data_IF_993863167356
#
_entry.id   IF_993863167356
#
_cell.length_a   1.000
_cell.length_b   1.000
_cell.length_c   1.000
_cell.angle_alpha   90.00
_cell.angle_beta   90.00
_cell.angle_gamma   90.00
#
_symmetry.space_group_name_H-M   'P 1'
#
loop_
_entity.id
_entity.type
_entity.pdbx_description
1 polymer ?
#
# COMPACT_ATOMS: atom_id res chain seq x y z
N UNK A 1 -11.67 16.12 24.46
CA UNK A 1 -12.76 14.86 25.26
C UNK A 1 -12.08 13.50 25.23
N UNK A 2 -12.54 12.73 26.08
CA UNK A 2 -11.58 11.12 25.82
C UNK A 2 -12.89 10.53 25.20
N UNK A 3 -12.79 9.70 24.13
CA UNK A 3 -13.39 8.62 23.47
C UNK A 3 -14.47 8.44 24.45
N UNK A 4 -15.45 7.76 23.65
CA UNK A 4 -16.75 7.69 24.11
C UNK A 4 -17.05 6.03 24.03
N UNK A 5 -17.38 5.29 24.73
CA UNK A 5 -17.83 3.87 24.40
C UNK A 5 -18.87 3.25 25.14
N UNK A 6 -19.90 2.31 24.72
CA UNK A 6 -20.80 1.76 25.47
C UNK A 6 -20.62 0.08 25.09
N UNK A 7 -22.07 -0.13 25.95
CA UNK A 7 -22.83 -1.28 25.77
C UNK A 7 -24.19 -1.02 25.04
N UNK A 8 -24.28 -1.99 23.64
CA UNK A 8 -25.00 -1.70 22.51
C UNK A 8 -26.08 -2.52 22.90
N UNK A 9 -27.72 -1.71 22.91
CA UNK A 9 -28.63 -2.74 22.93
C UNK A 9 -29.35 -3.10 21.36
N UNK A 10 -28.59 -4.78 21.15
CA UNK A 10 -29.28 -5.84 20.29
C UNK A 10 -30.39 -5.33 19.40
N UNK A 11 -31.34 -5.50 20.71
CA UNK A 11 -33.10 -5.52 20.28
C UNK A 11 -33.71 -4.57 19.50
N UNK A 12 -32.86 -2.87 19.61
CA UNK A 12 -33.88 -2.00 19.45
C UNK A 12 -34.30 -1.86 17.92
N UNK A 13 -33.64 -2.82 16.95
CA UNK A 13 -34.16 -2.94 15.50
C UNK A 13 -33.95 -1.12 14.61
N UNK A 14 -32.86 -0.62 15.43
CA UNK A 14 -32.62 0.87 15.06
C UNK A 14 -31.63 0.99 13.75
N UNK A 15 -30.97 1.63 13.26
CA UNK A 15 -30.22 1.78 12.61
C UNK A 15 -28.90 1.24 12.69
N UNK A 16 -27.94 1.10 12.04
CA UNK A 16 -26.70 0.57 12.91
C UNK A 16 -26.10 1.99 12.92
N UNK A 17 -25.93 2.71 12.24
CA UNK A 17 -25.45 4.19 12.19
C UNK A 17 -25.96 5.39 13.42
N UNK A 18 -26.88 4.21 14.63
CA UNK A 18 -27.37 5.03 15.20
C UNK A 18 -26.77 4.62 16.61
N UNK A 19 -26.90 5.47 17.87
CA UNK A 19 -25.57 4.99 18.91
C UNK A 19 -25.95 4.05 19.60
N UNK A 20 -27.13 3.68 19.28
CA UNK A 20 -27.54 1.91 20.08
C UNK A 20 -27.91 1.88 21.45
N UNK A 21 -28.06 2.44 21.97
CA UNK A 21 -27.25 2.64 23.57
C UNK A 21 -28.31 1.62 24.75
N UNK A 22 -28.30 1.11 25.66
CA UNK A 22 -28.84 -0.03 26.44
C UNK A 22 -29.60 1.33 27.18
N UNK A 23 -31.13 0.56 27.90
CA UNK A 23 -31.71 1.65 28.83
C UNK A 23 -32.12 0.75 29.60
N UNK A 24 -30.99 1.45 31.15
CA UNK A 24 -30.37 2.47 31.51
C UNK A 24 -29.13 2.33 30.08
N UNK A 25 -28.62 3.69 30.16
CA UNK A 25 -27.10 4.10 29.35
C UNK A 25 -26.13 3.14 30.08
N UNK A 26 -25.25 2.28 29.47
CA UNK A 26 -24.13 1.68 30.06
C UNK A 26 -22.84 1.73 29.30
N UNK A 27 -22.37 2.94 29.74
CA UNK A 27 -20.59 3.66 29.01
C UNK A 27 -19.56 2.44 29.78
N UNK A 28 -18.37 1.94 28.81
CA UNK A 28 -17.23 1.37 28.70
C UNK A 28 -16.21 2.31 29.15
N UNK A 29 -15.26 2.38 30.26
CA UNK A 29 -14.32 3.11 30.62
C UNK A 29 -13.19 2.77 29.56
N UNK A 30 -12.22 3.65 29.30
CA UNK A 30 -10.85 3.24 28.73
C UNK A 30 -9.84 2.25 29.14
N UNK A 31 -9.89 1.93 30.83
CA UNK A 31 -9.10 0.59 31.30
C UNK A 31 -10.23 -0.50 31.01
N UNK A 32 -11.30 -0.66 30.55
CA UNK A 32 -12.32 -1.89 30.77
C UNK A 32 -11.77 -1.70 28.88
N UNK A 33 -11.46 -1.60 27.98
CA UNK A 33 -11.20 -1.48 26.34
C UNK A 33 -9.67 -1.83 26.76
N UNK A 34 -9.06 -1.09 27.33
CA UNK A 34 -7.46 -2.03 27.68
C UNK A 34 -7.31 -3.42 28.06
N UNK A 35 -8.10 -3.83 28.87
CA UNK A 35 -8.29 -5.15 29.02
C UNK A 35 -8.59 -6.13 27.92
N UNK A 36 -9.41 -5.37 27.11
CA UNK A 36 -9.83 -6.03 25.96
C UNK A 36 -8.83 -6.20 24.58
N UNK A 37 -7.44 -5.51 25.13
CA UNK A 37 -6.40 -5.26 24.47
C UNK A 37 -6.59 -3.99 23.02
N UNK A 38 -7.71 -3.25 23.56
CA UNK A 38 -8.24 -2.24 22.67
C UNK A 38 -7.51 -0.94 23.25
N UNK A 39 -6.41 -0.32 22.30
CA UNK A 39 -5.60 0.66 23.20
C UNK A 39 -5.90 1.99 22.52
N UNK A 40 -5.96 3.26 22.77
CA UNK A 40 -6.26 4.59 22.33
C UNK A 40 -4.60 5.44 23.25
N UNK A 41 -5.40 6.61 22.13
CA UNK A 41 -4.28 7.82 21.98
C UNK A 41 -5.41 8.94 21.33
N UNK A 42 -5.30 9.78 22.01
CA UNK A 42 -5.74 11.15 21.49
C UNK A 42 -4.45 12.42 21.41
N UNK A 43 -5.07 12.70 19.65
CA UNK A 43 -3.35 13.02 18.79
C UNK A 43 -4.04 14.25 18.22
N UNK A 44 -3.09 15.34 17.93
CA UNK A 44 -3.81 16.36 17.00
C UNK A 44 -3.85 15.92 15.27
N UNK A 45 -4.93 16.00 14.83
CA UNK A 45 -4.81 15.69 13.43
C UNK A 45 -4.43 16.90 12.47
N UNK A 46 -4.21 18.01 12.82
CA UNK A 46 -3.74 19.40 11.79
C UNK A 46 -2.24 19.11 11.57
N UNK A 47 -1.57 18.42 12.45
CA UNK A 47 -0.10 18.27 12.47
C UNK A 47 0.34 16.69 11.74
N UNK A 48 -0.73 15.75 11.82
CA UNK A 48 -0.63 13.96 11.66
C UNK A 48 0.82 13.62 10.99
N UNK A 49 1.11 14.63 9.88
CA UNK A 49 2.49 14.49 9.23
C UNK A 49 3.66 14.91 9.90
N UNK A 50 3.94 15.38 10.69
CA UNK A 50 4.82 16.07 11.79
C UNK A 50 4.58 15.49 13.35
N UNK A 51 3.41 15.34 13.55
CA UNK A 51 3.22 14.62 14.63
C UNK A 51 4.43 13.75 15.35
N UNK A 52 4.53 14.12 16.40
CA UNK A 52 6.31 13.53 17.57
C UNK A 52 5.28 12.42 18.39
N UNK A 53 4.15 12.53 18.67
CA UNK A 53 3.52 11.52 19.45
C UNK A 53 3.08 10.19 18.63
N UNK A 54 2.46 10.56 17.53
CA UNK A 54 2.18 9.70 15.86
C UNK A 54 3.36 8.97 15.36
N UNK A 55 4.67 9.61 15.53
CA UNK A 55 6.04 9.02 15.04
C UNK A 55 6.34 8.13 16.36
N UNK A 56 5.99 8.29 17.73
CA UNK A 56 6.84 7.66 18.57
C UNK A 56 5.63 6.59 18.73
N UNK A 57 4.39 6.17 18.59
CA UNK A 57 3.62 5.26 18.79
C UNK A 57 4.18 4.40 17.35
N UNK A 58 4.53 4.57 16.33
CA UNK A 58 4.79 3.81 14.70
C UNK A 58 5.75 3.68 15.01
N UNK A 59 7.20 4.12 15.75
CA UNK A 59 8.42 3.69 15.85
C UNK A 59 8.46 2.63 17.08
N UNK A 60 7.56 2.83 18.31
CA UNK A 60 7.70 1.70 19.10
C UNK A 60 6.90 0.54 18.87
N UNK A 61 5.74 0.22 17.97
CA UNK A 61 4.90 -0.76 17.71
C UNK A 61 5.28 -1.01 16.42
N UNK A 62 6.20 -0.51 15.70
CA UNK A 62 6.61 -1.31 14.14
C UNK A 62 5.88 -0.65 13.00
N UNK A 63 5.18 0.23 13.42
CA UNK A 63 4.22 0.92 12.16
C UNK A 63 5.03 1.46 11.14
N UNK A 64 5.84 0.89 10.18
CA UNK A 64 6.46 1.87 9.14
C UNK A 64 5.41 1.22 8.18
N UNK A 65 4.40 1.25 7.88
CA UNK A 65 3.68 1.32 6.83
C UNK A 65 2.37 2.49 6.80
N UNK A 66 1.72 3.27 6.68
CA UNK A 66 0.86 3.66 6.40
C UNK A 66 -0.25 4.00 4.97
N UNK A 67 -1.74 4.54 4.91
CA UNK A 67 -2.18 4.94 3.87
C UNK A 67 -3.50 6.12 4.44
N UNK A 68 -4.22 6.70 3.43
CA UNK A 68 -5.53 7.21 4.35
C UNK A 68 -6.78 6.59 3.39
N UNK A 69 -7.68 6.51 4.13
CA UNK A 69 -8.98 5.87 3.97
C UNK A 69 -10.26 7.04 3.49
N UNK A 70 -10.72 7.48 2.42
CA UNK A 70 -12.03 9.10 3.46
C UNK A 70 -13.03 7.28 2.52
N UNK A 71 -14.01 8.14 3.56
CA UNK A 71 -15.22 7.21 3.61
C UNK A 71 -16.64 7.74 3.28
N UNK A 72 -17.28 7.98 2.54
CA UNK A 72 -18.07 8.54 1.89
C UNK A 72 -19.02 8.49 0.77
N UNK A 73 -20.59 8.38 0.82
CA UNK A 73 -21.18 7.70 -0.24
C UNK A 73 -20.59 8.07 -2.17
N UNK A 74 -19.99 8.92 -1.93
CA UNK A 74 -19.39 9.90 -3.17
C UNK A 74 -18.10 9.61 -3.57
N UNK A 75 -16.97 9.48 -2.67
CA UNK A 75 -16.11 9.01 -2.80
C UNK A 75 -15.17 7.24 -3.27
N UNK A 76 -16.45 6.20 -2.73
CA UNK A 76 -16.07 5.04 -2.38
C UNK A 76 -16.64 4.63 -3.12
N UNK A 77 -16.12 4.14 -4.70
CA UNK A 77 -16.74 2.72 -5.42
C UNK A 77 -17.72 1.59 -4.73
N UNK A 78 -18.52 0.97 -5.37
CA UNK A 78 -19.24 0.04 -4.49
C UNK A 78 -19.09 0.07 -2.87
N UNK A 79 -19.37 1.21 -2.64
CA UNK A 79 -20.04 1.91 -0.89
C UNK A 79 -21.03 0.86 -0.71
N UNK A 80 -22.01 0.72 -0.44
CA UNK A 80 -22.67 -0.36 0.17
C UNK A 80 -22.37 -1.61 -0.07
N UNK A 81 -21.47 -2.03 -0.69
CA UNK A 81 -21.11 -3.40 0.17
C UNK A 81 -19.91 -3.20 0.27
N UNK A 82 -18.83 -2.62 0.16
CA UNK A 82 -18.05 -2.14 1.53
C UNK A 82 -18.16 -2.04 3.05
N UNK A 83 -19.37 -1.03 2.98
CA UNK A 83 -19.82 -1.00 4.26
C UNK A 83 -20.56 -1.99 4.97
N UNK A 84 -20.98 -3.20 4.26
CA UNK A 84 -22.01 -4.45 4.53
C UNK A 84 -20.61 -5.14 4.98
N UNK A 85 -19.56 -5.03 3.91
CA UNK A 85 -18.41 -5.85 4.46
C UNK A 85 -17.65 -5.29 5.88
N UNK A 86 -17.50 -4.01 5.81
CA UNK A 86 -16.48 -3.56 7.26
C UNK A 86 -17.43 -3.83 8.60
N UNK A 87 -18.56 -3.66 8.45
CA UNK A 87 -19.91 -4.31 9.10
C UNK A 87 -20.20 -5.22 9.40
N UNK A 88 -19.77 -6.63 8.97
CA UNK A 88 -19.94 -7.99 8.71
C UNK A 88 -19.23 -7.99 9.90
N UNK A 89 -19.40 -9.14 11.11
CA UNK A 89 -18.64 -9.48 12.19
C UNK A 89 -17.44 -10.51 11.49
N UNK A 90 -16.00 -9.61 12.04
CA UNK A 90 -14.71 -10.17 11.43
C UNK A 90 -13.47 -10.34 12.52
N UNK A 91 -12.56 -10.87 12.05
CA UNK A 91 -11.04 -10.66 12.68
C UNK A 91 -9.70 -10.12 12.21
N UNK A 92 -9.18 -9.90 11.85
CA UNK A 92 -7.59 -9.83 11.19
C UNK A 92 -6.81 -10.41 11.69
N UNK A 93 -5.77 -11.48 11.07
CA UNK A 93 -4.90 -11.97 11.38
C UNK A 93 -3.89 -10.62 12.73
N UNK A 94 -3.65 -9.77 11.94
CA UNK A 94 -2.76 -8.70 12.54
C UNK A 94 -4.19 -7.37 13.29
N UNK A 95 -2.93 -6.09 13.78
CA UNK A 95 -3.93 -5.25 14.44
C UNK A 95 -4.53 -4.32 13.47
N UNK A 96 -5.55 -3.76 13.79
CA UNK A 96 -6.39 -3.02 13.16
C UNK A 96 -6.24 -1.22 13.80
N UNK A 97 -5.37 -1.32 12.98
CA UNK A 97 -4.73 0.75 13.44
C UNK A 97 -5.67 1.72 12.87
N UNK A 98 -6.49 2.25 13.51
CA UNK A 98 -7.00 3.68 12.43
C UNK A 98 -7.07 4.89 13.93
N UNK A 99 -6.60 6.07 12.93
CA UNK A 99 -6.66 6.91 13.29
C UNK A 99 -7.26 7.99 12.74
N UNK A 100 -8.39 8.69 13.36
CA UNK A 100 -9.55 9.22 12.83
C UNK A 100 -9.09 11.28 12.43
N UNK A 101 -8.93 11.21 11.28
CA UNK A 101 -8.60 12.85 10.74
C UNK A 101 -9.98 13.59 10.23
N UNK A 102 -10.87 12.70 10.12
CA UNK A 102 -12.16 14.09 9.52
C UNK A 102 -13.12 13.07 10.40
N UNK A 103 -14.17 13.67 10.00
CA UNK A 103 -15.33 12.87 10.17
C UNK A 103 -15.67 12.19 11.16
N UNK A 104 -16.34 11.24 11.75
CA UNK A 104 -16.61 10.08 12.53
C UNK A 104 -17.14 8.79 12.32
N UNK A 105 -16.98 8.21 12.87
CA UNK A 105 -17.44 6.64 12.78
C UNK A 105 -17.67 5.38 14.33
N UNK A 106 -18.24 4.50 14.36
CA UNK A 106 -18.10 3.45 15.33
C UNK A 106 -17.22 1.93 15.11
N UNK A 107 -16.75 1.91 15.93
CA UNK A 107 -16.12 0.10 16.26
C UNK A 107 -16.73 -0.36 17.16
N UNK A 108 -17.20 -1.09 16.76
CA UNK A 108 -17.83 -2.31 17.29
C UNK A 108 -16.83 -3.49 17.78
N UNK A 109 -17.08 -3.67 19.23
CA UNK A 109 -15.96 -5.05 19.64
C UNK A 109 -16.76 -5.85 20.47
N UNK A 110 -16.59 -7.43 20.65
CA UNK A 110 -16.76 -7.90 21.66
C UNK A 110 -16.36 -8.08 22.69
N UNK A 111 -16.78 -8.35 24.29
CA UNK A 111 -16.29 -8.35 25.10
C UNK A 111 -16.42 -9.58 25.32
N UNK A 112 -15.59 -10.17 27.23
CA UNK A 112 -15.08 -11.39 27.65
C UNK A 112 -16.65 -12.30 27.57
N UNK A 113 -17.55 -11.62 27.57
CA UNK A 113 -18.74 -12.69 27.66
C UNK A 113 -19.93 -12.31 27.01
N UNK A 114 -19.01 -11.72 25.65
CA UNK A 114 -19.55 -11.49 23.56
C UNK A 114 -20.55 -10.95 23.64
N UNK A 115 -20.67 -9.93 24.19
CA UNK A 115 -21.67 -8.55 24.34
C UNK A 115 -20.98 -7.88 23.65
N UNK A 116 -21.64 -6.75 22.88
CA UNK A 116 -21.14 -6.04 21.69
C UNK A 116 -20.95 -4.78 23.03
N UNK A 117 -19.80 -4.15 22.67
CA UNK A 117 -19.12 -2.70 23.37
C UNK A 117 -19.13 -1.67 21.58
N UNK A 118 -19.93 -0.79 21.63
CA UNK A 118 -19.39 0.21 20.30
C UNK A 118 -18.60 1.26 21.33
N UNK A 119 -17.68 1.95 20.28
CA UNK A 119 -16.31 2.83 20.24
C UNK A 119 -16.52 3.67 19.11
N UNK A 120 -17.07 5.17 19.85
CA UNK A 120 -17.27 6.59 18.98
C UNK A 120 -15.92 6.97 18.32
N UNK A 121 -15.64 7.03 18.03
CA UNK A 121 -14.40 7.49 17.26
C UNK A 121 -14.61 8.87 16.49
N UNK A 122 -13.81 10.04 16.97
CA UNK A 122 -13.84 11.34 16.28
C UNK A 122 -12.86 11.60 15.83
N UNK A 123 -12.29 12.94 15.34
CA UNK A 123 -11.38 13.48 14.56
C UNK A 123 -10.31 13.69 15.83
N UNK A 124 -8.82 13.31 15.88
CA UNK A 124 -8.21 12.88 16.75
C UNK A 124 -7.66 11.92 17.76
N UNK A 125 -8.66 10.76 17.55
CA UNK A 125 -8.92 9.76 17.93
C UNK A 125 -8.10 8.98 17.43
N UNK A 126 -7.04 7.87 17.65
CA UNK A 126 -6.02 6.83 17.29
C UNK A 126 -6.95 5.80 18.10
N UNK A 127 -7.23 4.36 17.70
CA UNK A 127 -7.54 3.02 17.92
C UNK A 127 -6.34 2.08 17.31
N UNK A 128 -6.46 1.27 17.99
CA UNK A 128 -5.71 -0.08 18.12
C UNK A 128 -6.47 -1.37 18.17
N UNK A 129 -7.17 -1.97 17.26
CA UNK A 129 -7.75 -3.18 17.83
C UNK A 129 -7.03 -4.56 17.63
N UNK A 130 -6.51 -5.43 18.94
CA UNK A 130 -5.24 -6.40 18.67
C UNK A 130 -6.22 -7.15 17.72
N UNK A 131 -5.02 -7.78 17.15
CA UNK A 131 -4.79 -9.26 16.18
C UNK A 131 -6.28 -10.14 17.34
N UNK A 132 -7.12 -10.65 16.30
CA UNK A 132 -7.90 -12.01 16.75
C UNK A 132 -9.04 -11.64 17.46
N UNK A 133 -9.43 -10.07 18.04
CA UNK A 133 -10.48 -9.44 18.25
C UNK A 133 -11.78 -9.44 17.56
N UNK A 134 -13.05 -10.13 18.07
CA UNK A 134 -13.97 -9.76 16.95
C UNK A 134 -14.64 -8.35 16.87
N UNK A 135 -14.56 -7.74 15.80
CA UNK A 135 -14.51 -6.25 15.95
C UNK A 135 -15.96 -6.27 14.19
N UNK A 136 -16.51 -5.11 14.58
CA UNK A 136 -16.94 -4.34 12.97
C UNK A 136 -16.68 -3.28 12.98
N UNK A 137 -17.19 -2.27 11.89
CA UNK A 137 -16.50 -1.02 11.55
C UNK A 137 -18.25 -0.20 11.01
N UNK A 138 -18.63 0.73 11.27
CA UNK A 138 -19.54 1.05 10.47
C UNK A 138 -19.58 2.67 10.47
N UNK A 139 -19.95 3.58 9.85
CA UNK A 139 -19.99 5.00 9.51
C UNK A 139 -21.16 5.57 10.67
N UNK A 140 -21.23 6.75 11.49
CA UNK A 140 -22.39 7.30 12.32
C UNK A 140 -23.42 7.92 10.96
N UNK A 141 -24.57 8.56 11.81
CA UNK A 141 -25.21 9.42 10.89
C UNK A 141 -24.97 10.56 10.17
N UNK A 142 -23.42 10.69 10.72
CA UNK A 142 -22.89 12.15 9.83
C UNK A 142 -21.93 11.34 8.30
N UNK A 143 -22.34 10.22 7.93
CA UNK A 143 -22.12 9.19 6.71
C UNK A 143 -20.27 9.93 6.25
N UNK A 144 -19.47 10.11 6.76
CA UNK A 144 -18.22 10.86 6.58
C UNK A 144 -17.08 10.19 7.82
N UNK A 145 -15.92 9.49 7.28
CA UNK A 145 -14.51 9.70 7.75
C UNK A 145 -13.70 9.36 7.13
N UNK A 146 -12.50 10.06 7.48
CA UNK A 146 -11.57 9.96 7.13
C UNK A 146 -10.46 9.34 8.06
N UNK A 147 -9.85 7.90 7.55
CA UNK A 147 -9.20 7.59 8.88
C UNK A 147 -7.53 7.38 7.81
N UNK A 148 -6.69 7.47 8.88
CA UNK A 148 -4.72 7.18 8.37
C UNK A 148 -5.01 5.40 8.72
N UNK A 149 -4.62 4.75 8.65
CA UNK A 149 -4.69 3.39 8.92
C UNK A 149 -3.08 3.08 8.62
N UNK A 150 -2.90 2.68 9.75
CA UNK A 150 -1.18 2.24 10.20
C UNK A 150 -1.12 0.82 10.27
N UNK A 151 0.17 -0.21 9.76
CA UNK A 151 0.27 -1.56 10.00
C UNK A 151 1.62 -2.27 10.04
N UNK A 152 2.27 -3.07 10.48
CA UNK A 152 3.42 -3.85 9.92
C UNK A 152 3.52 -4.46 8.82
N UNK A 153 4.42 -3.35 8.32
CA UNK A 153 4.66 -4.23 6.79
C UNK A 153 3.36 -3.68 5.86
N UNK A 154 3.50 -4.57 4.68
CA UNK A 154 2.57 -3.89 3.82
C UNK A 154 0.98 -4.66 4.16
N UNK A 155 0.12 -3.89 4.08
CA UNK A 155 -1.34 -4.04 4.70
C UNK A 155 -1.69 -5.35 4.24
N UNK A 156 -2.02 -6.67 4.97
CA UNK A 156 -3.16 -7.76 4.42
C UNK A 156 -4.52 -7.12 4.85
N UNK A 157 -5.30 -6.78 3.94
CA UNK A 157 -6.79 -6.54 4.39
C UNK A 157 -7.54 -7.47 4.65
N UNK A 158 -7.38 -9.08 4.82
CA UNK A 158 -8.31 -10.02 4.57
C UNK A 158 -8.90 -10.09 5.87
N UNK A 159 -10.22 -9.79 6.04
CA UNK A 159 -11.17 -10.21 6.82
C UNK A 159 -11.25 -11.31 7.37
N UNK A 160 -11.38 -12.07 8.15
CA UNK A 160 -12.28 -13.77 8.38
C UNK A 160 -13.70 -13.55 9.12
N UNK A 161 -14.30 -13.43 8.41
CA UNK A 161 -15.90 -13.71 8.78
C UNK A 161 -16.23 -14.56 9.97
N UNK A 162 -16.74 -14.19 11.19
CA UNK A 162 -16.78 -14.94 12.20
C UNK A 162 -18.13 -16.06 12.20
N UNK A 163 -17.67 -17.73 11.69
CA UNK A 163 -16.71 -18.07 13.41
C UNK A 163 -15.17 -18.64 12.55
N UNK A 164 -14.47 -18.19 13.73
CA UNK A 164 -12.91 -17.94 13.27
C UNK A 164 -12.17 -18.63 14.76
N UNK A 165 -13.07 -19.69 15.66
CA UNK A 165 -12.11 -19.97 17.11
C UNK A 165 -10.76 -21.08 16.80
N UNK A 166 -10.66 -21.26 15.66
CA UNK A 166 -9.85 -22.13 14.85
C UNK A 166 -8.21 -21.25 14.31
N UNK A 167 -8.55 -20.06 14.29
CA UNK A 167 -7.62 -19.05 13.21
C UNK A 167 -6.84 -18.74 14.40
N UNK A 168 -5.30 -18.68 13.97
CA UNK A 168 -3.96 -18.83 14.68
C UNK A 168 -4.00 -17.77 15.81
N UNK A 169 -4.94 -16.02 15.17
CA UNK A 169 -4.60 -15.06 15.62
C UNK A 169 -5.60 -15.09 16.75
N UNK A 170 -6.88 -16.09 16.99
CA UNK A 170 -7.93 -15.84 17.33
C UNK A 170 -7.20 -16.45 18.71
N UNK A 171 -6.91 -17.25 18.44
CA UNK A 171 -6.20 -18.62 19.97
C UNK A 171 -5.42 -17.82 20.53
N UNK A 172 -4.67 -17.39 20.11
CA UNK A 172 -3.83 -16.01 20.85
C UNK A 172 -4.52 -15.44 21.72
N UNK A 173 -5.22 -14.36 20.87
CA UNK A 173 -6.23 -13.32 21.62
C UNK A 173 -6.84 -14.01 23.10
N UNK A 174 -7.56 -15.08 22.75
CA UNK A 174 -8.47 -15.72 23.67
C UNK A 174 -7.22 -16.05 24.75
N UNK A 175 -5.98 -16.74 24.49
CA UNK A 175 -5.08 -16.89 25.31
C UNK A 175 -4.79 -15.65 26.53
N UNK A 176 -4.30 -14.56 25.21
CA UNK A 176 -3.94 -13.46 26.02
C UNK A 176 -4.70 -13.09 27.11
N UNK A 177 -5.85 -12.86 26.85
CA UNK A 177 -6.99 -12.61 27.88
C UNK A 177 -7.40 -13.31 29.30
N UNK A 178 -6.77 -14.78 29.33
CA UNK A 178 -6.43 -15.47 30.25
C UNK A 178 -5.23 -15.20 30.57
N UNK A 179 -4.09 -14.77 30.32
CA UNK A 179 -2.85 -14.78 30.64
C UNK A 179 -2.45 -13.72 31.68
N UNK A 180 -3.15 -12.66 31.48
CA UNK A 180 -2.89 -11.12 32.01
C UNK A 180 -3.09 -10.94 33.89
N UNK A 181 -2.32 -11.43 34.51
CA UNK A 181 -2.21 -11.65 35.77
C UNK A 181 -0.73 -11.46 35.92
N UNK A 182 0.24 -10.83 35.13
CA UNK A 182 1.41 -10.68 35.77
C UNK A 182 2.45 -9.91 34.54
N UNK A 183 2.57 -8.38 34.74
CA UNK A 183 3.93 -8.19 35.58
C UNK A 183 4.27 -6.92 33.92
N UNK A 184 3.58 -5.54 34.35
CA UNK A 184 4.44 -4.38 33.52
C UNK A 184 5.73 -3.74 34.31
N UNK A 185 6.68 -3.20 34.15
CA UNK A 185 7.17 -2.36 34.57
C UNK A 185 8.74 -2.41 33.37
N UNK A 186 9.47 -1.30 32.89
CA UNK A 186 10.17 -0.76 32.35
C UNK A 186 11.48 -0.62 31.75
N UNK A 187 11.83 0.02 31.09
CA UNK A 187 13.05 0.62 30.05
C UNK A 187 12.78 1.82 29.77
N UNK A 188 14.00 2.40 30.20
CA UNK A 188 14.19 4.31 29.97
C UNK A 188 15.03 4.57 29.04
N UNK A 189 15.08 5.57 28.38
CA UNK A 189 15.97 6.73 27.83
C UNK A 189 17.43 6.34 27.84
N UNK A 190 18.18 7.24 26.58
CA UNK A 190 19.37 8.06 26.59
C UNK A 190 19.11 8.75 25.31
N UNK A 191 19.64 9.95 25.32
CA UNK A 191 19.86 11.20 23.93
C UNK A 191 21.64 10.85 23.76
N UNK A 192 22.65 11.24 23.04
CA UNK A 192 23.12 12.15 23.13
C UNK A 192 23.35 12.58 21.35
N UNK A 193 23.91 13.94 20.74
CA UNK A 193 23.37 14.88 19.44
C UNK A 193 25.23 15.19 18.67
N UNK A 194 24.89 15.32 17.84
CA UNK A 194 25.11 16.20 16.90
C UNK A 194 26.64 15.61 16.02
N UNK A 195 26.79 16.24 14.98
CA UNK A 195 27.86 17.39 14.25
C UNK A 195 28.12 17.18 12.84
N UNK A 196 28.51 18.69 12.20
CA UNK A 196 27.70 19.01 11.35
C UNK A 196 29.14 19.30 10.31
N UNK A 197 29.10 19.66 8.77
CA UNK A 197 29.42 19.90 8.22
C UNK A 197 30.88 19.83 7.03
N UNK A 198 30.95 19.80 5.44
CA UNK A 198 31.85 19.48 5.14
C UNK A 198 31.48 19.62 3.22
N UNK A 199 31.28 20.38 2.81
CA UNK A 199 31.00 20.78 1.15
C UNK A 199 32.36 21.25 0.49
N UNK A 200 32.51 20.52 -0.60
CA UNK A 200 33.57 20.98 -1.63
C UNK A 200 33.37 20.79 -3.04
N UNK A 201 33.21 22.10 -4.16
CA UNK A 201 33.13 22.42 -5.04
C UNK A 201 33.34 21.62 -6.22
N UNK A 202 33.38 21.22 -7.43
CA UNK A 202 33.94 20.69 -8.79
C UNK A 202 33.40 21.46 -9.73
N UNK A 203 34.40 22.38 -10.46
CA UNK A 203 33.60 23.44 -12.16
C UNK A 203 33.66 22.27 -13.46
N UNK A 204 33.37 22.35 -13.84
CA UNK A 204 33.46 21.72 -16.00
C UNK A 204 32.54 22.65 -16.35
N UNK A 205 33.57 22.40 -17.69
CA UNK A 205 33.22 23.32 -19.13
C UNK A 205 32.36 22.70 -19.96
N UNK A 206 31.99 24.14 -20.94
CA UNK A 206 31.29 23.72 -21.95
C UNK A 206 31.26 23.17 -22.89
N UNK A 207 30.32 22.15 -23.35
CA UNK A 207 29.41 22.19 -24.75
C UNK A 207 30.10 21.62 -25.76
N UNK A 208 29.12 20.12 -26.42
CA UNK A 208 29.07 20.07 -27.77
C UNK A 208 27.45 19.72 -27.40
N UNK A 209 26.42 19.73 -28.68
CA UNK A 209 25.15 19.24 -28.72
C UNK A 209 25.14 17.88 -30.03
N UNK A 210 24.46 16.92 -28.66
CA UNK A 210 24.32 15.56 -29.36
C UNK A 210 22.95 15.27 -29.90
N UNK A 211 22.25 14.78 -30.94
CA UNK A 211 20.94 14.86 -31.41
C UNK A 211 20.22 14.78 -29.72
N UNK A 212 18.93 15.09 -29.64
CA UNK A 212 18.31 15.02 -28.66
C UNK A 212 17.38 13.71 -28.10
N UNK A 213 18.60 13.64 -27.08
CA UNK A 213 18.15 11.86 -26.44
C UNK A 213 17.04 12.51 -25.70
N UNK A 214 16.23 10.70 -25.47
CA UNK A 214 14.70 11.08 -24.68
C UNK A 214 14.99 11.29 -23.57
N UNK A 215 14.57 12.46 -22.45
CA UNK A 215 15.03 12.69 -21.66
C UNK A 215 14.85 11.69 -20.43
N UNK A 216 13.87 11.24 -20.67
CA UNK A 216 13.27 9.67 -20.21
C UNK A 216 14.65 8.48 -19.76
N UNK A 217 15.65 7.78 -20.94
CA UNK A 217 16.64 7.33 -20.87
C UNK A 217 17.72 7.90 -19.54
N UNK A 218 17.43 9.23 -19.35
CA UNK A 218 18.43 9.19 -18.36
C UNK A 218 17.80 8.26 -16.99
N UNK A 219 16.75 8.10 -16.66
CA UNK A 219 16.07 7.22 -15.34
C UNK A 219 15.68 5.82 -15.73
N UNK A 220 15.05 5.75 -16.92
CA UNK A 220 14.40 4.52 -17.27
C UNK A 220 15.79 4.22 -18.74
N UNK A 221 16.21 2.75 -18.55
CA UNK A 221 16.91 2.45 -19.75
C UNK A 221 16.36 0.50 -20.40
N UNK A 222 16.04 -0.34 -20.70
CA UNK A 222 15.47 -1.11 -21.48
C UNK A 222 16.67 -1.98 -22.11
N UNK A 223 17.05 -3.21 -22.06
CA UNK A 223 18.06 -4.52 -23.18
C UNK A 223 17.19 -5.79 -22.91
N UNK A 224 17.78 -6.86 -23.92
CA UNK A 224 17.26 -7.42 -24.16
C UNK A 224 18.16 -8.72 -23.32
N UNK A 225 18.19 -9.39 -22.03
CA UNK A 225 18.68 -10.21 -21.48
C UNK A 225 19.72 -11.21 -22.06
N UNK A 226 20.75 -11.69 -21.83
CA UNK A 226 21.45 -12.93 -21.93
C UNK A 226 21.13 -13.86 -21.54
N UNK A 227 21.26 -15.16 -21.63
CA UNK A 227 20.42 -16.57 -21.10
C UNK A 227 21.07 -17.04 -19.89
N UNK A 228 21.78 -16.54 -19.08
CA UNK A 228 23.19 -16.78 -18.12
C UNK A 228 22.09 -17.08 -16.71
N UNK A 229 22.06 -17.66 -15.92
CA UNK A 229 21.76 -18.40 -14.32
C UNK A 229 22.98 -17.37 -13.02
N UNK A 230 23.62 -16.78 -13.86
CA UNK A 230 23.73 -15.77 -12.54
C UNK A 230 23.40 -14.91 -11.83
N UNK A 231 23.90 -13.83 -10.60
CA UNK A 231 23.16 -13.33 -9.76
C UNK A 231 22.19 -12.02 -10.50
N UNK A 232 20.53 -12.91 -10.63
CA UNK A 232 19.38 -11.85 -11.25
C UNK A 232 19.62 -10.32 -11.29
N UNK A 233 20.47 -9.85 -9.90
CA UNK A 233 20.97 -8.55 -9.51
C UNK A 233 21.65 -7.53 -10.29
N UNK A 234 22.44 -8.68 -11.37
CA UNK A 234 23.51 -7.86 -12.51
C UNK A 234 22.47 -7.62 -13.56
N UNK A 235 23.46 -6.82 -14.47
CA UNK A 235 22.62 -6.02 -16.06
C UNK A 235 22.19 -7.28 -16.86
N UNK A 236 22.80 -8.28 -16.63
CA UNK A 236 22.38 -9.30 -17.46
C UNK A 236 22.17 -9.02 -18.91
N UNK A 237 23.45 -8.20 -19.56
CA UNK A 237 23.49 -7.58 -21.29
C UNK A 237 23.78 -8.96 -21.82
N UNK A 238 23.02 -9.34 -23.00
CA UNK A 238 23.51 -10.35 -24.25
C UNK A 238 24.67 -9.48 -24.40
N UNK A 239 25.42 -9.73 -25.32
CA UNK A 239 26.89 -9.79 -26.15
C UNK A 239 26.24 -10.23 -27.64
N UNK A 240 26.59 -9.24 -28.60
CA UNK A 240 26.86 -7.42 -28.13
C UNK A 240 25.37 -7.04 -27.41
N UNK A 241 25.47 -5.98 -26.93
CA UNK A 241 24.08 -5.35 -25.78
C UNK A 241 23.62 -4.98 -26.87
N UNK A 242 22.24 -4.97 -26.49
CA UNK A 242 20.74 -5.10 -27.54
C UNK A 242 19.58 -3.94 -26.44
N UNK A 243 19.77 -2.70 -27.24
CA UNK A 243 19.37 -1.92 -26.54
C UNK A 243 17.90 -1.97 -26.78
N UNK A 244 16.76 -1.46 -25.68
CA UNK A 244 15.18 -1.43 -26.50
C UNK A 244 15.09 -0.05 -26.59
N UNK A 245 14.25 0.74 -27.20
CA UNK A 245 14.14 2.33 -27.01
C UNK A 245 12.66 1.77 -25.85
N UNK A 246 12.16 3.20 -25.44
CA UNK A 246 11.01 3.30 -24.96
C UNK A 246 9.50 3.32 -25.66
N UNK A 247 10.31 3.80 -27.01
CA UNK A 247 8.60 3.47 -27.78
C UNK A 247 8.33 1.98 -27.83
N UNK A 248 9.34 0.93 -28.39
CA UNK A 248 9.78 -0.24 -28.24
C UNK A 248 8.78 -0.76 -27.12
N UNK A 249 9.12 -0.21 -25.93
CA UNK A 249 8.47 -0.77 -24.56
C UNK A 249 7.15 -0.36 -25.01
N UNK A 250 7.11 0.63 -25.24
CA UNK A 250 5.25 1.51 -25.52
C UNK A 250 4.67 0.50 -26.77
N UNK A 251 5.23 0.19 -27.51
CA UNK A 251 4.58 -1.10 -28.74
C UNK A 251 4.15 -2.46 -27.68
N UNK A 252 4.72 -2.79 -26.68
CA UNK A 252 4.11 -3.61 -25.22
C UNK A 252 3.27 -3.26 -24.34
N UNK A 253 3.03 -1.93 -24.60
CA UNK A 253 2.09 -1.75 -24.15
C UNK A 253 2.55 -0.89 -22.33
N UNK A 254 3.80 -1.10 -22.19
CA UNK A 254 4.65 -0.39 -21.14
C UNK A 254 4.73 0.96 -20.96
N UNK A 255 4.41 1.89 -20.07
CA UNK A 255 4.35 3.24 -20.32
C UNK A 255 5.67 3.88 -19.47
N UNK A 256 6.33 4.80 -19.64
CA UNK A 256 6.91 5.81 -19.03
C UNK A 256 7.09 7.02 -19.07
N UNK A 257 7.22 7.46 -17.75
CA UNK A 257 7.65 8.92 -17.65
C UNK A 257 9.22 9.38 -16.49
N UNK A 258 9.47 10.40 -16.80
CA UNK A 258 10.77 11.12 -15.90
C UNK A 258 10.33 12.28 -15.05
N UNK A 259 9.97 12.67 -14.14
CA UNK A 259 9.12 12.89 -12.93
C UNK A 259 10.42 13.53 -12.01
N UNK A 260 9.67 14.74 -11.29
CA UNK A 260 10.38 15.31 -10.09
C UNK A 260 10.26 14.66 -9.13
N UNK A 261 11.29 13.51 -8.83
CA UNK A 261 11.22 12.75 -7.29
C UNK A 261 11.74 13.58 -5.91
N UNK A 262 12.26 14.77 -6.23
CA UNK A 262 12.33 15.35 -4.55
C UNK A 262 11.43 15.91 -4.49
N UNK A 263 10.31 16.33 -5.52
CA UNK A 263 9.17 17.52 -4.93
C UNK A 263 8.14 16.71 -5.56
N UNK A 264 7.92 15.08 -5.65
CA UNK A 264 6.76 14.50 -5.95
C UNK A 264 5.27 14.64 -5.46
N UNK A 265 5.08 15.17 -4.31
CA UNK A 265 4.27 15.47 -3.34
C UNK A 265 3.98 16.89 -4.28
N UNK A 266 3.86 17.83 -4.55
CA UNK A 266 3.73 18.97 -5.25
C UNK A 266 3.82 19.19 -6.86
N UNK A 267 4.22 17.63 -7.37
CA UNK A 267 4.78 17.31 -8.80
C UNK A 267 3.44 18.06 -9.39
N UNK A 268 2.85 18.91 -10.47
CA UNK A 268 2.23 19.07 -11.34
C UNK A 268 1.85 18.03 -12.65
N UNK A 269 2.62 17.21 -12.56
CA UNK A 269 2.99 17.01 -13.90
C UNK A 269 2.80 14.86 -13.57
N UNK A 270 3.07 14.70 -12.26
CA UNK A 270 2.43 13.45 -11.55
C UNK A 270 0.70 13.34 -11.15
N UNK A 271 0.24 15.20 -10.87
CA UNK A 271 -1.23 15.09 -10.54
C UNK A 271 -1.37 15.18 -12.06
N UNK A 272 -1.16 15.19 -13.16
CA UNK A 272 -2.28 15.28 -14.40
C UNK A 272 -2.15 14.07 -14.50
N UNK A 273 -1.08 13.12 -14.55
CA UNK A 273 -1.11 11.97 -15.26
C UNK A 273 -2.24 10.68 -13.95
N UNK A 274 -2.48 11.43 -12.69
CA UNK A 274 -2.74 10.70 -12.15
C UNK A 274 -4.34 10.80 -12.60
N UNK A 275 -4.53 12.37 -12.70
CA UNK A 275 -6.17 12.86 -12.80
C UNK A 275 -6.23 11.92 -14.24
N UNK A 276 -5.27 11.84 -15.11
CA UNK A 276 -5.91 11.40 -16.73
C UNK A 276 -5.89 9.99 -16.59
N UNK A 277 -5.47 8.88 -15.63
CA UNK A 277 -5.50 7.62 -15.74
C UNK A 277 -6.26 7.14 -14.80
N UNK A 278 -7.39 8.15 -13.62
CA UNK A 278 -7.77 7.77 -12.70
C UNK A 278 -7.22 7.22 -11.13
N UNK A 279 -5.63 7.38 -11.60
CA UNK A 279 -4.73 7.11 -10.22
C UNK A 279 -4.64 7.54 -8.60
N UNK A 280 -6.00 6.93 -8.22
CA UNK A 280 -6.57 7.61 -7.01
C UNK A 280 -6.07 6.79 -5.92
N UNK A 281 -5.45 6.08 -6.08
CA UNK A 281 -4.54 5.01 -4.79
C UNK A 281 -3.16 5.45 -4.61
N UNK A 282 -2.37 5.68 -3.86
CA UNK A 282 -1.12 5.84 -3.90
C UNK A 282 -0.52 5.40 -2.56
N UNK A 283 0.36 4.73 -2.32
CA UNK A 283 1.47 4.00 -1.30
C UNK A 283 2.73 4.59 -1.51
N UNK A 284 4.07 4.49 -0.51
CA UNK A 284 5.09 4.07 -0.65
C UNK A 284 6.12 2.65 -0.11
N UNK A 285 6.84 2.36 -0.46
CA UNK A 285 6.94 1.33 -0.01
C UNK A 285 8.59 1.23 -0.48
N UNK A 286 9.61 0.78 0.50
CA UNK A 286 10.85 0.86 0.62
C UNK A 286 11.25 -0.62 0.77
N UNK A 287 12.02 -1.23 -0.60
CA UNK A 287 12.38 -2.47 -0.36
C UNK A 287 14.05 -2.65 -0.11
N UNK A 288 14.33 -3.07 1.04
CA UNK A 288 15.60 -3.29 0.98
C UNK A 288 15.91 -4.57 2.29
N UNK A 289 16.59 -5.14 2.48
CA UNK A 289 16.85 -6.39 3.23
C UNK A 289 16.66 -5.85 4.81
N UNK A 290 16.39 -4.66 5.51
CA UNK A 290 16.66 -3.91 6.65
C UNK A 290 15.11 -3.38 7.05
N UNK A 291 14.62 -2.91 5.89
CA UNK A 291 13.17 -2.24 5.90
C UNK A 291 11.76 -3.11 5.12
N UNK A 292 12.16 -3.75 4.64
CA UNK A 292 11.00 -4.35 3.83
C UNK A 292 10.54 -5.49 4.82
N UNK A 293 9.39 -5.89 5.82
CA UNK A 293 9.07 -7.26 6.08
C UNK A 293 9.11 -8.49 5.33
N UNK A 294 9.47 -9.25 5.87
CA UNK A 294 9.19 -10.60 5.31
C UNK A 294 10.20 -10.42 3.92
N UNK A 295 11.49 -9.74 3.78
CA UNK A 295 11.88 -9.36 2.65
C UNK A 295 12.55 -10.60 2.00
N UNK A 296 13.03 -11.79 2.21
CA UNK A 296 14.10 -12.78 1.91
C UNK A 296 11.97 -13.83 0.76
N UNK A 297 11.42 -13.60 1.13
CA UNK A 297 9.98 -14.00 0.87
C UNK A 297 9.41 -13.27 -0.45
N UNK A 298 9.73 -11.71 -0.07
CA UNK A 298 8.88 -11.03 -0.95
C UNK A 298 9.48 -10.86 -2.25
N UNK A 299 11.22 -10.60 -1.97
CA UNK A 299 11.98 -10.96 -3.24
C UNK A 299 11.75 -11.50 -3.76
N UNK A 300 11.50 -12.85 -4.00
CA UNK A 300 11.31 -14.74 -3.87
C UNK A 300 10.05 -14.01 -5.25
N UNK A 301 8.82 -13.69 -4.33
CA UNK A 301 7.97 -13.66 -4.63
C UNK A 301 7.67 -12.88 -6.37
N UNK A 302 8.26 -11.32 -6.09
CA UNK A 302 8.49 -10.24 -6.88
C UNK A 302 9.40 -10.69 -7.63
N UNK A 303 10.12 -11.70 -7.43
CA UNK A 303 10.77 -12.34 -8.85
C UNK A 303 10.31 -13.64 -9.73
N UNK A 304 9.53 -13.99 -9.28
CA UNK A 304 8.68 -15.20 -10.15
C UNK A 304 8.00 -14.72 -11.04
N UNK A 305 7.96 -15.33 -12.49
CA UNK A 305 7.29 -14.53 -13.41
C UNK A 305 5.70 -15.06 -13.31
N UNK A 306 5.34 -13.17 -13.17
CA UNK A 306 3.74 -13.21 -12.70
C UNK A 306 3.11 -12.43 -13.78
N UNK A 307 1.90 -12.62 -13.48
CA UNK A 307 1.20 -10.85 -14.44
C UNK A 307 0.08 -10.61 -13.33
N UNK A 308 -0.82 -9.11 -13.84
CA UNK A 308 -1.75 -9.03 -12.51
C UNK A 308 -3.01 -8.50 -13.66
N UNK A 309 -4.06 -8.90 -12.77
CA UNK A 309 -5.55 -8.14 -13.63
C UNK A 309 -5.47 -6.91 -13.76
N UNK A 310 -4.59 -6.05 -12.68
CA UNK A 310 -4.52 -4.42 -12.94
C UNK A 310 -3.46 -4.02 -13.27
N UNK A 311 -3.42 -2.79 -13.80
CA UNK A 311 -1.35 -2.44 -14.16
C UNK A 311 -0.62 -1.94 -12.93
N UNK A 312 -0.03 -2.61 -12.99
CA UNK A 312 1.32 -2.41 -12.04
C UNK A 312 1.83 -0.64 -12.49
N UNK A 313 1.58 -0.02 -11.25
CA UNK A 313 2.14 1.13 -11.49
C UNK A 313 3.15 1.36 -10.48
N UNK A 314 4.72 2.14 -10.85
CA UNK A 314 5.34 2.27 -10.22
C UNK A 314 6.42 3.29 -10.69
N UNK A 315 6.18 4.26 -9.52
CA UNK A 315 7.30 6.00 -9.57
C UNK A 315 8.69 5.78 -8.75
N UNK A 316 9.58 5.57 -8.88
CA UNK A 316 11.04 5.11 -8.43
C UNK A 316 11.31 6.65 -7.54
N UNK A 317 11.35 6.43 -6.37
CA UNK A 317 11.30 8.14 -5.42
C UNK A 317 13.21 8.26 -5.22
N UNK A 318 13.87 7.04 -5.25
CA UNK A 318 14.79 6.60 -4.50
C UNK A 318 15.18 5.27 -4.74
N UNK A 319 16.88 5.37 -4.98
CA UNK A 319 17.43 3.90 -5.11
C UNK A 319 17.18 3.22 -6.80
N UNK A 320 17.43 2.46 -7.13
CA UNK A 320 16.96 1.47 -8.36
C UNK A 320 16.70 -0.02 -8.41
N UNK A 321 16.14 -0.50 -9.59
CA UNK A 321 16.05 -1.80 -9.75
C UNK A 321 15.36 -2.55 -11.41
N UNK A 322 15.05 -3.21 -11.38
CA UNK A 322 14.95 -3.96 -12.61
C UNK A 322 13.26 -4.56 -12.82
N UNK A 323 12.61 -4.49 -13.53
CA UNK A 323 11.65 -4.89 -14.37
C UNK A 323 12.09 -5.66 -15.79
N UNK A 324 11.93 -6.79 -15.25
CA UNK A 324 11.87 -7.60 -16.51
C UNK A 324 10.56 -7.51 -17.60
N UNK A 325 10.13 -7.89 -18.20
CA UNK A 325 8.91 -7.51 -19.13
C UNK A 325 9.32 -8.71 -20.89
N UNK A 326 8.19 -9.59 -21.03
CA UNK A 326 8.05 -10.58 -21.84
C UNK A 326 7.82 -9.71 -22.97
N UNK A 327 9.13 -9.49 -24.69
CA UNK A 327 8.75 -9.28 -25.85
C UNK A 327 7.27 -10.27 -26.37
N UNK A 328 6.78 -9.77 -27.73
CA UNK A 328 5.87 -10.58 -28.49
C UNK A 328 6.43 -11.71 -28.77
N UNK A 329 7.70 -12.21 -28.79
CA UNK A 329 8.34 -13.44 -29.09
C UNK A 329 8.96 -14.19 -27.22
N UNK A 330 8.26 -13.81 -26.81
CA UNK A 330 8.49 -14.17 -25.38
C UNK A 330 9.95 -14.08 -24.97
N UNK A 331 10.83 -13.27 -25.47
CA UNK A 331 12.05 -13.44 -25.01
C UNK A 331 12.13 -12.14 -23.68
N UNK A 332 13.15 -11.92 -22.81
CA UNK A 332 13.09 -11.35 -21.32
C UNK A 332 13.64 -9.66 -22.07
N UNK A 333 13.34 -8.98 -21.87
CA UNK A 333 13.58 -7.61 -21.73
C UNK A 333 13.79 -7.24 -20.30
N UNK A 334 14.88 -6.71 -19.69
CA UNK A 334 15.46 -5.90 -18.83
C UNK A 334 15.07 -4.61 -19.08
N UNK A 335 14.08 -3.70 -18.03
CA UNK A 335 13.60 -2.45 -17.73
C UNK A 335 14.63 -1.94 -16.56
N UNK A 336 15.71 -1.09 -16.36
CA UNK A 336 16.10 -0.27 -15.57
C UNK A 336 15.48 0.17 -14.90
N UNK A 337 14.88 0.60 -13.78
CA UNK A 337 14.24 1.58 -13.67
C UNK A 337 14.98 3.00 -12.20
N UNK A 338 15.28 4.06 -12.55
CA UNK A 338 16.23 4.76 -11.26
C UNK A 338 14.86 5.77 -10.82
N UNK A 339 15.53 6.51 -9.59
CA UNK A 339 14.59 7.61 -9.12
C UNK A 339 14.65 8.82 -9.78
N UNK A 340 13.11 8.94 -10.49
CA UNK A 340 12.93 9.79 -11.59
C UNK A 340 12.26 9.04 -12.25
N UNK A 341 12.08 7.99 -12.32
CA UNK A 341 11.39 7.12 -13.51
C UNK A 341 10.46 7.03 -12.82
N UNK A 342 9.09 6.67 -13.44
CA UNK A 342 7.54 6.05 -13.42
C UNK A 342 7.69 5.49 -14.71
N UNK A 343 6.74 4.17 -14.40
CA UNK A 343 7.06 2.72 -15.31
C UNK A 343 5.32 2.72 -14.86
N UNK A 344 4.63 2.00 -15.77
CA UNK A 344 3.39 1.49 -16.11
C UNK A 344 3.50 0.01 -16.57
N UNK A 345 3.23 -0.95 -15.94
CA UNK A 345 3.24 -1.99 -16.84
C UNK A 345 1.61 -2.70 -16.97
N UNK A 346 1.07 -3.25 -18.43
CA UNK A 346 -0.48 -2.61 -18.41
C UNK A 346 -0.65 -4.71 -17.58
N UNK A 347 -2.49 -4.22 -17.71
CA UNK A 347 -3.13 -5.71 -17.10
C UNK A 347 -2.16 -7.00 -18.24
N UNK A 348 -2.15 -7.76 -17.59
CA UNK A 348 -2.01 -9.19 -18.64
C UNK A 348 -0.45 -9.31 -18.94
N UNK A 349 0.42 -8.36 -18.80
CA UNK A 349 1.79 -8.75 -19.27
C UNK A 349 2.51 -9.74 -18.25
N UNK A 350 2.79 -10.91 -18.92
CA UNK A 350 3.95 -11.41 -18.08
C UNK A 350 5.33 -10.46 -17.55
N UNK A 351 5.24 -10.28 -16.44
CA UNK A 351 6.53 -9.59 -16.11
C UNK A 351 7.35 -10.03 -14.28
N UNK A 352 8.37 -9.60 -13.84
CA UNK A 352 9.18 -10.02 -12.71
C UNK A 352 9.72 -8.91 -12.15
N UNK A 353 10.13 -8.43 -10.73
CA UNK A 353 10.94 -7.50 -10.43
C UNK A 353 12.03 -8.07 -9.74
N UNK A 354 13.20 -7.42 -9.69
CA UNK A 354 14.69 -7.89 -8.88
C UNK A 354 14.86 -6.37 -8.90
N UNK A 355 16.14 -5.95 -7.11
CA UNK A 355 16.77 -4.89 -6.93
C UNK A 355 18.06 -5.52 -8.07
N UNK A 356 18.46 -4.15 -8.30
CA UNK A 356 19.85 -4.64 -8.30
C UNK A 356 21.22 -4.05 -7.63
N UNK A 357 22.22 -4.45 -7.36
CA UNK A 357 23.23 -4.81 -7.07
C UNK A 357 23.22 -3.66 -5.99
N UNK A 358 22.37 -2.72 -5.96
CA UNK A 358 23.02 -1.46 -4.71
C UNK A 358 21.69 -1.85 -3.58
N UNK A 359 21.02 -3.08 -3.93
CA UNK A 359 20.10 -3.56 -3.19
C UNK A 359 18.82 -3.04 -2.71
N UNK A 360 18.43 -1.44 -3.08
CA UNK A 360 17.40 -0.95 -2.68
C UNK A 360 16.86 -0.04 -3.71
N UNK A 361 15.48 -0.10 -3.52
CA UNK A 361 14.60 0.92 -3.85
C UNK A 361 13.23 1.13 -3.29
N UNK A 362 13.03 3.05 -3.34
CA UNK A 362 12.16 3.48 -2.83
C UNK A 362 10.94 3.90 -4.11
N UNK A 363 9.71 3.18 -4.19
CA UNK A 363 8.68 3.36 -5.10
C UNK A 363 7.76 3.61 -4.45
N UNK A 364 6.96 4.63 -4.95
CA UNK A 364 5.20 4.90 -4.73
C UNK A 364 4.88 3.94 -5.77
N UNK A 365 3.68 3.41 -5.10
CA UNK A 365 2.62 2.60 -5.62
C UNK A 365 1.38 3.24 -6.53
N UNK A 366 0.89 3.25 -7.32
CA UNK A 366 -0.09 3.72 -7.73
C UNK A 366 -1.14 2.72 -8.38
N UNK A 367 -2.57 2.85 -8.25
CA UNK A 367 -3.89 2.36 -8.23
C UNK A 367 -4.40 2.97 -8.72
N UNK A 368 -5.83 2.34 -9.57
CA UNK A 368 -7.24 2.63 -9.58
C UNK A 368 -7.81 2.03 -9.11
N UNK A 369 -8.69 2.82 -8.20
CA UNK A 369 -9.53 2.46 -6.47
C UNK A 369 -8.81 1.53 -5.71
N UNK A 370 -8.71 0.82 -5.07
CA UNK A 370 -8.24 -0.11 -4.42
C UNK A 370 -7.34 -1.07 -4.99
N UNK A 371 -6.06 -1.24 -4.08
CA UNK A 371 -5.12 -1.93 -4.51
C UNK A 371 -5.34 -3.50 -4.15
N UNK A 372 -5.73 -4.30 -5.83
CA UNK A 372 -5.46 -5.35 -5.22
C UNK A 372 -4.22 -6.31 -6.20
N UNK A 373 -2.94 -6.45 -4.98
CA UNK A 373 -1.65 -6.65 -5.14
C UNK A 373 -1.53 -8.01 -5.96
N UNK A 374 -2.30 -9.37 -5.38
CA UNK A 374 -2.81 -10.27 -6.25
C UNK A 374 -1.61 -10.83 -7.43
N UNK A 375 -0.57 -11.63 -7.20
CA UNK A 375 0.47 -11.96 -8.38
C UNK A 375 -0.30 -13.15 -9.18
N UNK A 376 -0.16 -13.31 -10.23
CA UNK A 376 -0.96 -15.06 -10.82
C UNK A 376 0.48 -15.49 -11.62
N UNK A 377 1.54 -16.23 -10.50
CA UNK A 377 2.52 -16.79 -11.16
C UNK A 377 2.48 -17.62 -12.80
N UNK A 378 3.18 -17.27 -13.50
CA UNK A 378 3.22 -18.24 -14.95
C UNK A 378 3.04 -20.00 -14.79
N UNK A 379 1.95 -20.46 -15.66
CA UNK A 379 0.94 -19.83 -16.74
C UNK A 379 -0.75 -19.73 -15.70
N UNK A 380 -1.03 -18.51 -16.40
CA UNK A 380 -2.17 -18.20 -16.40
C UNK A 380 -3.01 -17.26 -17.41
N UNK A 381 -2.99 -17.82 -18.74
CA UNK A 381 -3.45 -17.33 -19.99
C UNK A 381 -4.38 -17.68 -20.39
N UNK A 382 -5.36 -18.15 -19.29
CA UNK A 382 -7.34 -18.32 -19.62
C UNK A 382 -7.58 -17.12 -18.35
N UNK A 383 -7.06 -16.56 -18.28
CA UNK A 383 -7.53 -15.00 -17.20
C UNK A 383 -7.98 -13.82 -18.59
N UNK A 384 -9.22 -13.11 -18.58
CA UNK A 384 -9.44 -12.38 -19.07
C UNK A 384 -8.49 -11.39 -19.36
N UNK A 385 -7.75 -10.20 -18.35
CA UNK A 385 -6.51 -9.38 -18.21
C UNK A 385 -5.66 -9.98 -19.43
N UNK A 386 -5.43 -11.20 -19.09
CA UNK A 386 -4.31 -11.76 -20.50
C UNK A 386 -4.53 -11.92 -21.69
N UNK A 387 -5.56 -12.66 -21.82
CA UNK A 387 -6.54 -12.42 -23.36
C UNK A 387 -6.55 -11.00 -24.08
N UNK A 388 -7.03 -9.99 -23.05
CA UNK A 388 -6.83 -8.89 -23.53
C UNK A 388 -6.02 -8.20 -23.82
N UNK A 389 -4.69 -8.52 -22.88
CA UNK A 389 -3.42 -8.06 -23.20
C UNK A 389 -2.86 -8.52 -24.72
N UNK A 390 -3.26 -10.18 -24.93
CA UNK A 390 -3.01 -10.51 -26.16
C UNK A 390 -3.46 -10.13 -27.01
N UNK A 391 -4.73 -9.95 -27.03
CA UNK A 391 -5.20 -9.07 -28.22
C UNK A 391 -5.10 -7.47 -28.47
N UNK A 392 -4.84 -6.76 -27.58
CA UNK A 392 -4.44 -5.37 -27.45
C UNK A 392 -3.00 -5.19 -28.12
N UNK A 393 -2.00 -5.79 -27.80
CA UNK A 393 -0.32 -5.68 -28.04
C UNK A 393 0.27 -7.17 -28.46
N UNK A 394 0.04 -8.04 -28.42
CA UNK A 394 0.40 -9.39 -28.87
C UNK A 394 -0.09 -9.54 -30.58
N UNK A 395 -1.05 -9.96 -30.43
CA UNK A 395 -1.84 -10.11 -31.94
C UNK A 395 -2.18 -8.79 -32.91
N UNK A 396 -2.11 -7.44 -32.93
CA UNK A 396 -1.49 -6.27 -33.74
C UNK A 396 -1.15 -6.35 -35.05
N UNK A 397 -2.10 -6.56 -35.90
CA UNK A 397 -1.49 -7.03 -37.06
C UNK A 397 -1.07 -5.85 -37.42
N UNK A 398 0.33 -5.64 -37.91
CA UNK A 398 1.48 -4.07 -38.87
C UNK A 398 0.82 -3.54 -39.39
N UNK A 399 -0.03 -3.86 -40.01
CA UNK A 399 -1.21 -3.45 -40.86
C UNK A 399 -2.06 -2.10 -40.54
N UNK A 400 -2.38 -2.30 -39.58
CA UNK A 400 -3.47 -0.99 -39.02
C UNK A 400 -3.15 0.67 -38.94
N UNK A 401 -1.84 0.95 -39.46
CA UNK A 401 -1.36 1.92 -38.65
C UNK A 401 -1.77 3.23 -39.83
N UNK A 402 -2.83 3.25 -40.34
CA UNK A 402 -3.36 4.09 -40.88
C UNK A 402 -4.51 5.35 -40.79
N UNK A 403 -4.56 5.35 -39.43
CA UNK A 403 -6.05 5.98 -39.11
C UNK A 403 -5.44 6.17 -37.57
N UNK A 404 -5.85 8.03 -37.33
CA UNK A 404 -5.85 8.08 -35.99
C UNK A 404 -4.38 9.10 -35.01
N UNK A 405 -3.99 9.71 -36.19
CA UNK A 405 -2.76 10.13 -35.77
C UNK A 405 -3.14 11.79 -36.19
N UNK A 406 -4.37 12.18 -36.09
CA UNK A 406 -4.72 13.89 -36.35
C UNK A 406 -6.03 13.59 -36.20
N UNK A 407 -6.06 14.13 -35.46
CA UNK A 407 -7.47 14.63 -33.80
C UNK A 407 -7.13 16.06 -32.83
#
# INVERSE_FOLDING_TARGET
MAIEAWFMDETSGEDQRSPRHCNPKEFVSLDYLAELGVLYWRLNPANYESDEELKKIREDRGYNYMDLLDICPEKVADFKEKLKNFYTEHIHADEEIRYCLEGSAYFDVRDKDDRWIRIWIKVGDLIILPAGIYHRFTLDTGDYVKLMRLFVGEPVWTAYNRPQEDHPARKEYIKSMVTEKRDLKASGNKQTAKTDEGQRKRAQKRNMVAPEKDPREEVIQAWYMDDSDEDQRLPHHREPKEFVSLDQLAELGVLSWKLDADNHETDAELKKIREERGYSYVDLIEVCPEKLPNYEEKIKNFFEEHLHTDEEIRYCLGGSGYFDVRDHNDHWIRVWVKKGGMIVLPAGIYHRFTLDTDNYIKAMRLFVGDPVWTPFNRPHDHLPARKEYVQAFVNKDPSARAVDAAA
#
